data_IF_220721349906
#
_entry.id   IF_220721349906
#
_cell.length_a   1.000
_cell.length_b   1.000
_cell.length_c   1.000
_cell.angle_alpha   90.00
_cell.angle_beta   90.00
_cell.angle_gamma   90.00
#
_symmetry.space_group_name_H-M   'P 1'
#
loop_
_entity.id
_entity.type
_entity.pdbx_description
1 polymer ?
#
# COMPACT_ATOMS: atom_id res chain seq x y z
N UNK A 1 -14.80 14.27 -14.34
CA UNK A 1 -14.92 14.51 -13.13
C UNK A 1 -14.12 14.08 -11.88
N UNK A 2 -13.69 14.86 -11.25
CA UNK A 2 -12.99 14.67 -9.90
C UNK A 2 -13.66 14.54 -8.81
N UNK A 3 -13.72 13.15 -8.51
CA UNK A 3 -14.50 12.71 -7.02
C UNK A 3 -13.46 12.70 -5.87
N UNK A 4 -13.12 13.75 -5.68
CA UNK A 4 -12.12 14.16 -4.50
C UNK A 4 -12.51 12.60 -3.78
N UNK A 5 -11.55 12.47 -2.88
CA UNK A 5 -11.66 11.22 -1.85
C UNK A 5 -11.70 9.63 -2.79
N UNK A 6 -12.04 9.90 -3.79
CA UNK A 6 -11.88 8.44 -4.63
C UNK A 6 -11.30 8.36 -5.54
N UNK A 7 -10.68 9.95 -6.01
CA UNK A 7 -9.87 9.78 -7.53
C UNK A 7 -8.33 9.03 -6.83
N UNK A 8 -7.74 8.42 -8.20
CA UNK A 8 -6.44 7.35 -7.77
C UNK A 8 -5.73 9.11 -8.66
N UNK A 9 -4.67 8.99 -7.68
CA UNK A 9 -3.89 10.14 -8.29
C UNK A 9 -2.73 10.20 -9.02
N UNK A 10 -2.53 8.24 -9.74
CA UNK A 10 -1.29 8.40 -10.67
C UNK A 10 -1.95 8.17 -11.91
N UNK A 11 -1.58 8.81 -12.94
CA UNK A 11 -2.27 8.71 -14.15
C UNK A 11 -2.37 7.47 -14.94
N UNK A 12 -1.05 7.00 -14.44
CA UNK A 12 -1.12 5.61 -15.15
C UNK A 12 -2.03 4.32 -14.77
N UNK A 13 -3.33 5.13 -13.86
CA UNK A 13 -4.34 3.87 -13.44
C UNK A 13 -5.61 5.47 -13.21
N UNK A 14 -5.30 5.88 -14.66
CA UNK A 14 -6.57 6.74 -14.73
C UNK A 14 -8.05 6.42 -15.05
N UNK A 15 -8.60 5.43 -14.96
CA UNK A 15 -9.27 4.55 -15.46
C UNK A 15 -9.85 3.64 -14.38
N UNK A 16 -9.09 3.78 -13.29
CA UNK A 16 -8.83 2.42 -11.69
C UNK A 16 -10.47 3.14 -10.90
N UNK A 17 -11.14 2.39 -10.94
CA UNK A 17 -12.22 2.72 -10.32
C UNK A 17 -12.16 2.49 -8.18
N UNK A 18 -10.89 1.72 -8.33
CA UNK A 18 -10.59 1.88 -6.74
C UNK A 18 -10.69 0.37 -6.21
N UNK A 19 -11.41 -0.71 -7.18
CA UNK A 19 -11.83 -1.89 -6.49
C UNK A 19 -10.79 -2.86 -6.71
N UNK A 20 -10.43 -3.56 -5.81
CA UNK A 20 -9.52 -4.84 -5.54
C UNK A 20 -9.10 -5.48 -6.46
N UNK A 21 -7.95 -5.87 -7.10
CA UNK A 21 -7.71 -6.85 -8.00
C UNK A 21 -8.25 -8.30 -7.62
N UNK A 22 -9.44 -8.85 -7.95
CA UNK A 22 -9.80 -10.37 -7.74
C UNK A 22 -9.16 -11.59 -7.55
N UNK A 23 -7.74 -11.32 -8.30
CA UNK A 23 -6.81 -12.57 -8.32
C UNK A 23 -5.98 -12.54 -6.85
N UNK A 24 -5.59 -11.29 -6.27
CA UNK A 24 -4.93 -10.86 -5.41
C UNK A 24 -6.14 -11.80 -4.39
N UNK A 25 -7.38 -10.73 -4.03
CA UNK A 25 -8.33 -11.22 -2.95
C UNK A 25 -8.29 -12.94 -3.12
N UNK A 26 -8.37 -13.36 -3.95
CA UNK A 26 -8.35 -14.67 -3.32
C UNK A 26 -7.52 -15.59 -2.62
N UNK A 27 -6.15 -14.97 -3.34
CA UNK A 27 -5.17 -15.37 -2.86
C UNK A 27 -5.25 -15.10 -1.17
N UNK A 28 -5.66 -13.79 -0.99
CA UNK A 28 -4.95 -13.08 0.48
C UNK A 28 -6.40 -14.14 1.43
N UNK A 29 -7.74 -14.52 0.70
CA UNK A 29 -8.65 -15.04 1.74
C UNK A 29 -7.79 -16.54 1.80
N UNK A 30 -7.62 -16.98 0.75
CA UNK A 30 -6.88 -18.58 0.73
C UNK A 30 -6.17 -18.74 1.91
N UNK A 31 -5.17 -17.81 2.00
CA UNK A 31 -3.97 -17.90 3.10
C UNK A 31 -5.28 -17.13 4.40
N UNK A 32 -5.90 -16.76 4.60
CA UNK A 32 -6.84 -15.98 5.62
C UNK A 32 -7.11 -17.51 6.45
N UNK A 33 -7.86 -18.39 5.56
CA UNK A 33 -8.34 -19.67 6.11
C UNK A 33 -7.78 -20.27 5.89
N UNK A 34 -6.29 -20.84 5.48
CA UNK A 34 -5.38 -21.88 5.24
C UNK A 34 -4.15 -21.13 4.96
N UNK A 35 -3.57 -20.69 5.82
CA UNK A 35 -1.99 -20.34 5.70
C UNK A 35 -1.00 -21.10 5.57
N UNK A 36 -0.41 -20.93 4.85
CA UNK A 36 0.74 -22.14 4.37
C UNK A 36 1.83 -21.25 3.68
N UNK A 37 3.18 -22.00 3.68
CA UNK A 37 3.93 -21.81 2.43
C UNK A 37 3.22 -21.25 1.13
N UNK A 38 2.29 -22.15 0.86
CA UNK A 38 1.86 -22.20 -0.30
C UNK A 38 0.92 -21.13 -0.65
N UNK A 39 0.19 -20.40 -0.31
CA UNK A 39 -0.84 -19.50 -0.10
C UNK A 39 0.15 -18.23 0.07
N UNK A 40 1.14 -18.46 0.89
CA UNK A 40 1.38 -16.82 1.01
C UNK A 40 2.14 -17.02 -0.22
N UNK A 41 3.30 -17.93 -1.20
CA UNK A 41 3.74 -17.78 -2.57
C UNK A 41 2.58 -17.25 -3.32
N UNK A 42 1.23 -17.53 -3.14
CA UNK A 42 0.31 -17.44 -4.48
C UNK A 42 -0.16 -15.33 -3.99
N UNK A 43 -0.27 -15.21 -2.99
CA UNK A 43 -0.15 -13.82 -2.87
C UNK A 43 0.87 -12.88 -3.55
N UNK A 44 2.41 -13.53 -3.35
CA UNK A 44 3.31 -13.24 -3.71
C UNK A 44 3.13 -12.86 -5.42
N UNK A 45 2.95 -14.22 -5.81
CA UNK A 45 2.35 -14.11 -7.00
C UNK A 45 1.67 -13.30 -7.64
N UNK A 46 0.49 -13.32 -7.56
CA UNK A 46 -0.33 -12.43 -7.44
C UNK A 46 -0.56 -11.05 -7.46
N UNK A 47 0.74 -10.36 -6.35
CA UNK A 47 1.02 -9.11 -6.42
C UNK A 47 2.15 -8.73 -7.61
N UNK A 48 2.60 -9.76 -8.26
CA UNK A 48 3.41 -9.56 -9.26
C UNK A 48 2.76 -8.39 -10.49
N UNK A 49 1.66 -8.47 -10.63
CA UNK A 49 0.89 -8.05 -11.88
C UNK A 49 -0.49 -7.21 -10.84
N UNK A 50 -0.54 -6.68 -9.70
CA UNK A 50 -1.19 -6.00 -8.97
C UNK A 50 -1.28 -4.48 -8.53
N UNK A 51 -1.75 -3.53 -8.48
CA UNK A 51 -1.48 -2.26 -8.05
C UNK A 51 -1.98 -2.55 -7.12
N UNK A 52 -1.50 -1.25 -5.76
CA UNK A 52 -2.18 -1.39 -4.12
C UNK A 52 -2.06 0.36 -4.37
N UNK A 53 -3.06 0.54 -3.39
CA UNK A 53 -3.30 1.74 -2.93
C UNK A 53 -1.94 2.30 -1.43
N UNK A 54 -1.50 3.71 -1.64
CA UNK A 54 -0.36 3.27 -0.90
C UNK A 54 -1.46 4.59 0.11
N UNK A 55 -1.10 5.17 1.10
CA UNK A 55 -1.68 5.97 1.93
C UNK A 55 -0.93 7.15 2.19
N UNK A 56 -1.32 8.34 1.48
CA UNK A 56 -0.74 9.74 1.98
C UNK A 56 -1.03 10.84 2.35
N UNK A 57 -0.15 11.49 2.89
CA UNK A 57 -1.47 13.18 4.30
C UNK A 57 -0.39 13.39 3.90
N UNK A 58 -0.55 15.09 3.43
CA UNK A 58 -0.56 16.51 3.50
C UNK A 58 0.28 16.62 5.03
N UNK A 59 1.62 17.39 4.91
CA UNK A 59 2.60 17.16 5.83
C UNK A 59 2.95 18.93 5.78
N UNK A 60 2.21 20.14 6.90
CA UNK A 60 3.17 21.23 6.78
C UNK A 60 4.53 21.40 8.17
N UNK A 61 5.63 21.79 6.81
CA UNK A 61 6.96 21.70 7.63
C UNK A 61 7.15 23.09 8.46
N UNK A 62 6.49 24.03 8.10
CA UNK A 62 6.40 25.36 9.12
C UNK A 62 5.34 26.16 8.37
N UNK A 63 5.23 26.93 9.63
CA UNK A 63 3.90 27.77 9.27
C UNK A 63 4.38 29.65 9.48
N UNK A 64 3.63 30.36 8.40
CA UNK A 64 4.19 31.82 8.93
C UNK A 64 3.86 32.58 9.92
N UNK A 65 4.56 33.85 10.63
CA UNK A 65 3.71 34.39 11.43
C UNK A 65 2.03 34.71 11.45
N UNK A 66 1.57 34.88 10.14
CA UNK A 66 0.26 35.11 10.28
C UNK A 66 -0.37 34.03 10.66
N UNK A 67 -0.01 32.35 10.41
CA UNK A 67 -0.59 31.24 10.79
C UNK A 67 -0.82 30.46 9.40
N UNK A 68 -0.16 31.34 8.21
CA UNK A 68 -0.89 30.30 6.89
C UNK A 68 0.69 29.13 6.78
N UNK A 69 0.29 28.11 6.43
CA UNK A 69 1.36 27.32 5.80
C UNK A 69 2.80 27.97 4.73
N UNK A 70 3.43 27.35 5.37
CA UNK A 70 4.36 28.18 4.65
C UNK A 70 5.34 26.72 3.61
N UNK A 71 5.18 25.96 4.23
CA UNK A 71 5.59 24.42 3.02
C UNK A 71 4.84 23.69 3.54
N UNK A 72 4.66 22.95 2.74
CA UNK A 72 3.80 21.37 2.79
C UNK A 72 3.93 20.47 1.68
N UNK A 73 3.92 19.17 2.05
CA UNK A 73 4.31 18.27 1.14
C UNK A 73 3.40 17.24 1.66
N UNK A 74 2.87 16.18 0.08
CA UNK A 74 2.36 15.07 0.95
C UNK A 74 3.53 13.66 1.04
N UNK A 75 3.43 12.99 2.49
CA UNK A 75 3.95 12.32 3.10
C UNK A 75 3.48 11.12 3.27
N UNK A 76 4.39 9.66 2.48
CA UNK A 76 4.06 8.37 3.14
C UNK A 76 4.26 8.32 4.65
N UNK A 77 3.10 7.08 4.98
CA UNK A 77 3.05 7.15 6.31
C UNK A 77 3.29 5.67 6.23
N UNK A 78 4.02 5.24 7.26
CA UNK A 78 4.62 3.91 7.75
C UNK A 78 4.33 4.13 8.99
N UNK A 79 4.66 2.29 9.34
CA UNK A 79 4.47 2.00 10.65
C UNK A 79 5.23 1.02 11.51
N UNK A 80 5.80 1.89 12.85
CA UNK A 80 6.99 1.23 13.68
C UNK A 80 6.58 0.11 14.66
N UNK A 81 6.71 -1.13 14.67
CA UNK A 81 6.48 -1.98 15.68
C UNK A 81 7.39 -1.83 17.07
N UNK A 82 6.54 -2.37 17.85
CA UNK A 82 7.29 -1.97 19.12
C UNK A 82 9.12 -2.65 19.26
N UNK A 83 9.13 -3.58 18.22
CA UNK A 83 10.20 -3.96 18.38
C UNK A 83 11.35 -3.33 17.21
N UNK A 84 10.90 -1.84 16.46
CA UNK A 84 11.71 -1.32 16.12
C UNK A 84 11.46 -1.68 14.05
N UNK A 85 10.34 -3.02 13.69
CA UNK A 85 10.39 -3.23 12.50
C UNK A 85 9.65 -1.86 11.99
N UNK A 86 10.11 -1.32 11.04
CA UNK A 86 9.24 -0.83 9.56
C UNK A 86 8.69 -0.92 8.94
N UNK A 87 7.46 -0.66 8.36
CA UNK A 87 6.64 -1.58 7.63
C UNK A 87 5.08 -0.21 6.66
N UNK A 88 5.48 -0.22 5.39
CA UNK A 88 5.03 0.57 4.73
C UNK A 88 3.07 -0.68 4.28
N UNK A 89 2.06 0.78 5.04
CA UNK A 89 1.09 -0.15 4.53
C UNK A 89 0.85 0.51 3.62
N UNK A 90 -0.51 -0.33 2.33
CA UNK A 90 -0.69 -0.14 1.01
C UNK A 90 -2.20 -1.52 0.98
N UNK A 91 -3.28 -0.93 0.34
CA UNK A 91 -4.53 -1.20 0.38
C UNK A 91 -4.85 -2.02 -1.01
N UNK A 92 -5.64 -2.80 -1.13
CA UNK A 92 -6.11 -3.18 -2.37
C UNK A 92 -7.27 -2.52 -3.21
N UNK A 93 -7.78 -1.84 -2.29
CA UNK A 93 -9.09 -0.98 -3.00
C UNK A 93 -8.99 0.04 -1.85
N UNK A 94 -9.88 1.11 -2.54
CA UNK A 94 -10.54 2.45 -1.34
C UNK A 94 -11.16 2.27 0.00
N UNK A 95 -11.88 0.88 -0.49
CA UNK A 95 -12.52 0.42 0.56
C UNK A 95 -12.12 0.18 1.85
N UNK A 96 -10.63 -0.88 1.36
CA UNK A 96 -10.15 -0.95 2.46
C UNK A 96 -9.16 -0.09 3.39
N UNK A 97 -8.45 0.89 2.14
CA UNK A 97 -8.24 2.26 3.13
C UNK A 97 -8.57 3.13 3.91
N UNK A 98 -10.16 3.00 3.47
CA UNK A 98 -10.66 4.01 3.81
C UNK A 98 -11.46 3.14 5.24
N UNK A 99 -11.62 1.70 5.70
CA UNK A 99 -12.01 0.94 6.79
C UNK A 99 -10.37 1.41 7.48
N UNK A 100 -9.31 1.70 7.00
CA UNK A 100 -8.29 1.67 7.83
C UNK A 100 -8.33 3.45 8.11
N UNK A 101 -8.26 4.67 7.28
CA UNK A 101 -7.97 5.67 7.65
C UNK A 101 -9.02 6.38 6.39
N UNK A 102 -10.37 7.25 6.50
CA UNK A 102 -11.32 7.37 5.82
C UNK A 102 -10.38 8.93 5.15
N UNK A 103 -9.29 9.46 6.22
CA UNK A 103 -9.14 10.89 5.49
C UNK A 103 -7.74 11.05 4.71
N UNK A 104 -7.14 9.26 4.63
CA UNK A 104 -6.00 8.83 3.80
C UNK A 104 -6.61 9.24 1.95
N UNK A 105 -5.56 10.14 1.31
CA UNK A 105 -5.66 9.68 0.25
C UNK A 105 -4.62 8.55 -0.43
N UNK A 106 -5.15 8.38 -1.81
CA UNK A 106 -5.06 7.04 -2.47
C UNK A 106 -3.67 7.67 -3.37
N UNK A 107 -2.38 6.89 -2.99
CA UNK A 107 -1.57 6.62 -4.34
C UNK A 107 -1.61 5.45 -5.08
N UNK A 108 -1.85 5.31 -6.61
CA UNK A 108 -2.14 4.31 -6.55
C UNK A 108 -0.69 3.57 -7.61
N UNK A 109 0.07 2.35 -7.18
CA UNK A 109 1.02 2.14 -7.79
C UNK A 109 1.32 0.73 -8.00
N UNK A 110 2.67 0.05 -8.47
CA UNK A 110 2.32 -1.49 -8.92
C UNK A 110 3.26 -1.93 -7.54
N UNK A 111 2.76 -2.94 -7.16
CA UNK A 111 3.21 -3.86 -6.03
C UNK A 111 4.58 -3.67 -6.01
N UNK A 112 5.25 -4.05 -6.99
CA UNK A 112 6.26 -4.63 -7.49
C UNK A 112 7.29 -2.86 -7.18
N UNK A 113 6.91 -2.12 -7.43
CA UNK A 113 7.64 -0.34 -7.67
C UNK A 113 7.47 0.03 -5.35
N UNK A 114 5.89 -0.92 -5.35
CA UNK A 114 6.17 -0.26 -3.97
C UNK A 114 7.33 -1.44 -2.83
N UNK A 115 7.29 -2.38 -3.26
CA UNK A 115 8.19 -3.40 -2.59
C UNK A 115 9.70 -2.94 -3.23
N UNK A 116 10.24 -2.09 -4.12
CA UNK A 116 11.65 -1.80 -4.55
C UNK A 116 11.57 -0.75 -3.92
N UNK A 117 10.79 0.07 -3.22
CA UNK A 117 10.98 1.57 -2.38
C UNK A 117 11.20 1.48 -1.35
N UNK A 118 10.82 -0.13 -0.56
CA UNK A 118 10.02 -0.56 0.78
C UNK A 118 11.94 -0.89 1.10
N UNK A 119 12.85 -1.71 -0.30
CA UNK A 119 13.96 -2.34 -0.02
C UNK A 119 15.03 -1.39 0.03
N UNK A 120 14.46 -0.67 -0.55
CA UNK A 120 15.36 1.00 -1.42
C UNK A 120 15.33 1.77 0.47
N UNK A 121 14.50 1.59 1.11
CA UNK A 121 14.44 2.77 2.07
C UNK A 121 14.47 2.11 3.47
N UNK A 122 15.36 0.74 2.86
CA UNK A 122 15.29 0.12 4.73
C UNK A 122 14.11 -0.87 5.56
N UNK A 123 13.50 -0.56 4.76
CA UNK A 123 12.11 -1.01 5.45
C UNK A 123 11.74 -2.59 5.46
N UNK A 124 11.28 -2.99 6.42
CA UNK A 124 11.14 -4.27 6.92
C UNK A 124 9.92 -5.18 6.16
N UNK A 125 8.92 -4.77 6.01
CA UNK A 125 7.78 -5.01 5.21
C UNK A 125 6.88 -4.38 4.51
N UNK A 126 5.68 -4.93 3.89
CA UNK A 126 5.17 -4.54 2.80
C UNK A 126 3.86 -4.90 3.53
N UNK A 127 3.01 -3.72 4.33
CA UNK A 127 1.80 -4.42 5.04
C UNK A 127 0.68 -4.30 4.07
N UNK A 128 -0.31 -5.30 4.04
CA UNK A 128 -1.38 -4.89 2.91
C UNK A 128 -2.72 -5.19 3.56
N UNK A 129 -3.38 -4.45 3.35
CA UNK A 129 -4.95 -4.69 4.06
C UNK A 129 -4.74 -5.08 5.53
N UNK A 130 -3.98 -3.97 6.22
CA UNK A 130 -3.78 -4.12 7.94
C UNK A 130 -5.14 -3.79 8.57
N UNK A 131 -6.52 -3.13 8.04
CA UNK A 131 -7.64 -3.34 8.82
C UNK A 131 -8.49 -4.22 8.71
N UNK A 132 -8.25 -5.38 7.80
CA UNK A 132 -8.93 -6.44 7.10
C UNK A 132 -8.48 -7.94 7.85
N UNK A 133 -9.86 -8.81 7.92
CA UNK A 133 -9.21 -10.20 8.78
C UNK A 133 -8.44 -10.91 7.43
N UNK A 134 -8.16 -10.26 6.50
CA UNK A 134 -7.35 -10.94 5.48
C UNK A 134 -5.82 -10.20 5.18
N UNK A 135 -5.57 -9.45 6.15
CA UNK A 135 -4.27 -8.71 6.15
C UNK A 135 -3.01 -9.98 6.01
N UNK A 136 -2.11 -9.22 5.23
CA UNK A 136 -1.13 -9.81 5.06
C UNK A 136 0.29 -9.24 5.00
N UNK A 137 1.47 -9.85 5.51
CA UNK A 137 2.77 -8.77 5.73
C UNK A 137 3.79 -9.76 4.72
N UNK A 138 4.25 -9.13 3.53
CA UNK A 138 5.39 -9.16 2.77
C UNK A 138 6.75 -8.66 3.06
N UNK A 139 7.66 -9.61 3.87
CA UNK A 139 8.75 -9.28 4.30
C UNK A 139 9.82 -10.32 4.55
N UNK A 140 10.93 -10.24 4.27
CA UNK A 140 12.56 -11.01 4.41
C UNK A 140 12.05 -11.37 2.95
N UNK A 141 12.91 -12.64 2.19
CA UNK A 141 12.86 -12.80 0.76
C UNK A 141 11.89 -12.61 0.32
N UNK A 142 10.91 -12.79 0.50
CA UNK A 142 9.64 -13.14 -0.26
C UNK A 142 9.18 -10.98 -0.65
N UNK A 143 9.55 -10.25 -0.23
CA UNK A 143 9.84 -8.77 -0.16
C UNK A 143 10.75 -8.60 -1.49
N UNK A 144 12.20 -8.92 -0.89
CA UNK A 144 13.18 -9.15 -2.13
C UNK A 144 12.48 -9.43 -3.41
N UNK A 145 11.96 -10.65 -3.62
CA UNK A 145 11.67 -11.56 -4.44
C UNK A 145 10.54 -10.54 -5.42
N UNK A 146 9.60 -9.89 -4.52
CA UNK A 146 8.24 -9.19 -5.41
C UNK A 146 9.28 -7.62 -5.64
N UNK A 147 10.47 -7.28 -5.15
CA UNK A 147 10.69 -6.02 -5.48
C UNK A 147 11.81 -6.37 -6.70
N UNK A 148 12.06 -7.36 -7.17
CA UNK A 148 12.76 -7.62 -8.16
C UNK A 148 12.12 -8.43 -9.42
N UNK A 149 10.50 -8.33 -9.07
CA UNK A 149 9.85 -9.19 -10.42
C UNK A 149 9.75 -8.12 -11.13
N UNK A 150 9.23 -8.19 -12.64
CA UNK A 150 9.05 -7.07 -13.61
C UNK A 150 7.57 -7.20 -13.65
N UNK A 151 6.71 -5.83 -13.82
CA UNK A 151 5.90 -5.82 -13.57
C UNK A 151 5.16 -6.16 -15.04
N UNK A 152 3.92 -6.57 -15.96
CA UNK A 152 4.00 -6.85 -16.80
C UNK A 152 2.15 -5.92 -16.98
#
# INVERSE_FOLDING_TARGET
>A
MTRFGNDILTSDFAGDDGSADPQLMVALNLNAQMPSALTANSIVNALTTSRLLVPVVAQVDSVNEDGTEKDSHIAQVTFKSADGRVGLPAFTSIQALQDWDPKARPIAQWATAIAKSCVESDLDALLIDMASPHRFAVQGLALLQLASAKTN
#
